data_IF_053684999089
#
_entry.id   IF_053684999089
#
_cell.length_a   1.000
_cell.length_b   1.000
_cell.length_c   1.000
_cell.angle_alpha   90.00
_cell.angle_beta   90.00
_cell.angle_gamma   90.00
#
_symmetry.space_group_name_H-M   'P 1'
#
loop_
_entity.id
_entity.type
_entity.pdbx_description
1 polymer ?
#
# COMPACT_ATOMS: atom_id res chain seq x y z
N UNK A 1 -7.15 14.21 12.19
CA UNK A 1 -7.66 13.31 12.63
C UNK A 1 -8.03 13.49 14.83
N UNK A 2 -6.63 14.00 15.53
CA UNK A 2 -6.30 13.28 16.71
C UNK A 2 -7.06 15.06 17.42
N UNK A 3 -6.87 16.19 16.60
CA UNK A 3 -7.48 17.49 17.40
C UNK A 3 -8.99 17.40 16.98
N UNK A 4 -9.56 16.69 15.79
CA UNK A 4 -10.86 16.85 15.43
C UNK A 4 -11.68 16.16 17.10
N UNK A 5 -10.82 14.69 17.22
CA UNK A 5 -11.75 13.73 18.45
C UNK A 5 -11.79 14.97 19.44
N UNK A 6 -10.77 15.40 19.78
CA UNK A 6 -10.60 16.45 20.98
C UNK A 6 -11.31 17.28 21.27
N UNK A 7 -12.25 17.63 19.93
CA UNK A 7 -13.03 18.64 19.52
C UNK A 7 -14.58 18.62 20.10
N UNK A 8 -14.55 17.22 19.70
CA UNK A 8 -15.72 16.31 20.03
C UNK A 8 -15.77 15.56 21.39
N UNK A 9 -14.33 15.77 22.14
CA UNK A 9 -14.72 15.57 23.64
C UNK A 9 -15.76 16.53 24.53
N UNK A 10 -16.33 15.90 25.52
CA UNK A 10 -17.77 16.78 26.21
C UNK A 10 -17.34 17.54 27.05
N UNK A 11 -15.79 17.40 27.44
CA UNK A 11 -15.37 18.28 28.55
C UNK A 11 -14.81 19.57 27.81
N UNK A 12 -14.09 19.16 26.26
CA UNK A 12 -13.56 20.53 25.69
C UNK A 12 -14.56 21.11 25.07
N UNK A 13 -16.04 20.28 24.44
CA UNK A 13 -16.68 21.16 23.58
C UNK A 13 -17.52 21.85 24.80
N UNK A 14 -17.91 21.49 26.35
CA UNK A 14 -17.75 22.21 27.41
C UNK A 14 -17.34 23.53 27.58
N UNK A 15 -16.07 23.83 27.44
CA UNK A 15 -15.42 24.68 27.87
C UNK A 15 -14.97 25.75 26.53
N UNK A 16 -15.35 25.06 25.88
CA UNK A 16 -14.74 26.04 24.24
C UNK A 16 -16.20 25.99 23.21
N UNK A 17 -17.17 26.07 23.69
CA UNK A 17 -18.09 26.39 22.88
C UNK A 17 -17.83 26.04 21.54
N UNK A 18 -17.30 25.40 20.80
CA UNK A 18 -17.01 25.11 19.51
C UNK A 18 -16.47 23.48 18.83
N UNK A 19 -17.31 23.29 18.10
CA UNK A 19 -16.48 21.98 17.11
C UNK A 19 -15.86 22.04 15.88
N UNK A 20 -15.06 21.64 15.43
CA UNK A 20 -14.31 21.80 14.29
C UNK A 20 -14.89 20.61 13.29
N UNK A 21 -15.84 19.76 13.65
CA UNK A 21 -16.55 18.48 13.17
C UNK A 21 -17.94 19.06 12.09
N UNK A 22 -17.44 18.33 11.05
CA UNK A 22 -18.44 19.22 9.88
C UNK A 22 -18.77 17.79 9.44
N UNK A 23 -19.95 17.77 8.57
CA UNK A 23 -20.30 16.32 7.63
C UNK A 23 -18.93 16.40 6.35
N UNK A 24 -18.72 15.65 6.00
CA UNK A 24 -17.67 15.42 4.51
C UNK A 24 -18.64 15.39 3.67
N UNK A 25 -18.09 16.56 2.77
CA UNK A 25 -18.74 16.52 1.39
C UNK A 25 -17.91 15.21 0.18
N UNK A 26 -18.76 14.32 0.14
CA UNK A 26 -18.94 13.29 -0.91
C UNK A 26 -19.09 14.04 -2.31
N UNK A 27 -18.32 13.07 -3.35
CA UNK A 27 -18.66 12.93 -4.53
C UNK A 27 -20.50 13.04 -4.77
N UNK A 28 -20.85 11.64 -4.37
CA UNK A 28 -22.41 11.50 -4.48
C UNK A 28 -23.07 12.32 -3.75
N UNK A 29 -22.70 13.21 -2.57
CA UNK A 29 -23.25 14.18 -2.20
C UNK A 29 -23.88 15.56 -2.72
N UNK A 30 -22.41 15.68 -3.06
CA UNK A 30 -22.36 16.74 -4.54
C UNK A 30 -23.50 16.21 -5.59
N UNK A 31 -22.97 15.51 -6.02
CA UNK A 31 -23.76 15.22 -7.97
C UNK A 31 -25.59 14.90 -7.39
N UNK A 32 -26.10 14.52 -5.93
CA UNK A 32 -27.50 14.69 -6.04
C UNK A 32 -27.67 16.22 -5.85
N UNK A 33 -26.95 16.86 -4.71
CA UNK A 33 -27.20 18.59 -4.68
C UNK A 33 -27.64 19.08 -5.76
N UNK A 34 -26.39 19.08 -6.91
CA UNK A 34 -26.00 19.92 -8.19
C UNK A 34 -26.86 19.08 -9.03
N UNK A 35 -27.50 18.21 -8.64
CA UNK A 35 -28.37 17.45 -10.13
C UNK A 35 -27.19 16.83 -11.66
N UNK A 36 -26.17 16.13 -11.14
CA UNK A 36 -25.38 16.18 -11.88
C UNK A 36 -25.13 14.23 -11.66
N UNK A 37 -26.24 13.69 -11.11
CA UNK A 37 -26.52 12.06 -11.56
C UNK A 37 -26.76 11.54 -12.44
N UNK A 38 -25.97 12.39 -13.75
CA UNK A 38 -26.38 12.11 -15.03
C UNK A 38 -25.04 12.17 -15.79
N UNK A 39 -24.14 12.77 -15.04
CA UNK A 39 -22.34 12.26 -15.07
C UNK A 39 -22.27 11.17 -15.20
N UNK A 40 -22.64 10.25 -14.05
CA UNK A 40 -22.17 8.84 -13.82
C UNK A 40 -22.45 7.98 -15.09
N UNK A 41 -23.02 8.27 -15.96
CA UNK A 41 -23.97 7.79 -16.92
C UNK A 41 -23.00 8.20 -18.34
N UNK A 42 -22.73 9.43 -18.44
CA UNK A 42 -21.73 9.52 -19.53
C UNK A 42 -20.43 8.52 -19.73
N UNK A 43 -20.35 8.24 -21.04
CA UNK A 43 -19.16 7.32 -21.47
C UNK A 43 -17.52 8.10 -21.65
N UNK A 44 -17.77 9.54 -21.38
CA UNK A 44 -16.31 10.17 -21.50
C UNK A 44 -16.01 9.84 -19.93
N UNK A 45 -16.48 9.44 -18.79
CA UNK A 45 -16.09 9.84 -17.44
C UNK A 45 -15.31 8.54 -17.22
N UNK A 46 -15.57 7.50 -18.36
CA UNK A 46 -14.65 6.85 -18.04
C UNK A 46 -13.11 7.06 -18.83
N UNK A 47 -13.32 7.68 -19.64
CA UNK A 47 -11.74 8.50 -20.63
C UNK A 47 -10.96 9.58 -19.66
N UNK A 48 -12.35 10.52 -19.04
CA UNK A 48 -11.62 11.51 -18.30
C UNK A 48 -11.29 11.40 -16.86
N UNK A 49 -11.59 9.95 -16.44
CA UNK A 49 -11.22 9.53 -14.85
C UNK A 49 -10.05 8.29 -14.63
N UNK A 50 -9.52 7.83 -16.29
CA UNK A 50 -8.72 6.88 -16.84
C UNK A 50 -7.05 7.31 -15.80
N UNK A 51 -6.79 6.32 -15.09
CA UNK A 51 -5.26 7.03 -14.46
C UNK A 51 -4.51 6.78 -15.36
N UNK A 52 -3.13 7.68 -15.86
CA UNK A 52 -2.15 7.55 -16.85
C UNK A 52 -1.05 7.38 -16.02
N UNK A 53 -0.49 6.46 -15.91
CA UNK A 53 0.59 5.83 -14.93
C UNK A 53 1.34 5.68 -15.76
N UNK A 54 2.76 5.26 -15.47
CA UNK A 54 3.67 4.71 -15.97
C UNK A 54 3.77 3.62 -15.90
N UNK A 55 3.84 2.76 -17.58
CA UNK A 55 3.66 1.36 -17.37
C UNK A 55 4.90 0.58 -16.80
N UNK A 56 4.43 -0.94 -16.90
CA UNK A 56 4.77 -2.02 -16.53
C UNK A 56 5.83 -2.74 -17.47
N UNK A 57 6.81 -2.19 -17.24
CA UNK A 57 8.74 -3.32 -16.99
C UNK A 57 9.37 -2.06 -16.63
N UNK A 58 10.55 -2.21 -16.17
CA UNK A 58 11.45 -1.64 -15.95
C UNK A 58 11.83 -0.47 -15.71
N UNK A 59 12.52 0.24 -14.95
CA UNK A 59 12.57 1.86 -14.53
C UNK A 59 13.32 1.93 -15.77
N UNK A 60 13.12 2.48 -16.74
CA UNK A 60 13.03 3.14 -18.02
C UNK A 60 12.71 4.75 -17.84
N UNK A 61 12.46 5.42 -16.57
CA UNK A 61 12.51 6.84 -17.42
C UNK A 61 13.65 7.83 -17.94
N UNK A 62 14.39 6.49 -18.59
CA UNK A 62 15.52 6.60 -19.44
C UNK A 62 15.91 6.37 -20.40
N UNK A 63 15.61 6.54 -21.49
CA UNK A 63 15.60 6.05 -22.96
C UNK A 63 14.56 5.22 -23.80
N UNK A 64 13.54 5.59 -24.43
CA UNK A 64 13.02 5.39 -25.22
C UNK A 64 11.28 6.17 -25.19
N UNK A 65 11.00 7.12 -26.23
CA UNK A 65 10.24 8.07 -26.81
C UNK A 65 8.77 7.40 -26.56
N UNK A 66 8.57 6.49 -27.23
CA UNK A 66 7.57 5.60 -27.36
C UNK A 66 6.33 5.25 -25.75
N UNK A 67 6.79 5.30 -25.07
CA UNK A 67 6.11 5.24 -23.73
C UNK A 67 5.77 6.77 -23.38
N UNK A 68 6.47 7.67 -23.66
CA UNK A 68 6.26 8.97 -23.52
C UNK A 68 4.95 9.37 -24.46
N UNK A 69 5.27 9.27 -25.82
CA UNK A 69 4.30 9.35 -26.99
C UNK A 69 2.63 8.78 -26.59
N UNK A 70 2.79 7.78 -25.97
CA UNK A 70 1.66 6.70 -25.49
C UNK A 70 1.11 7.63 -24.14
N UNK A 71 1.86 7.49 -23.23
CA UNK A 71 1.17 8.82 -22.20
C UNK A 71 0.61 9.70 -22.41
N UNK A 72 1.07 10.72 -23.25
CA UNK A 72 0.86 11.98 -23.75
C UNK A 72 -0.41 11.94 -24.19
N UNK A 73 -0.07 10.78 -25.21
CA UNK A 73 -1.74 10.58 -25.76
C UNK A 73 -2.82 10.60 -25.32
N UNK A 74 -2.82 9.27 -24.06
CA UNK A 74 -3.58 9.19 -23.03
C UNK A 74 -4.12 10.54 -22.14
N UNK A 75 -3.06 11.22 -21.74
CA UNK A 75 -3.04 12.76 -21.02
C UNK A 75 -3.81 13.67 -22.25
N UNK A 76 -4.12 13.27 -23.35
CA UNK A 76 -4.69 14.58 -24.42
C UNK A 76 -6.00 13.70 -24.65
N UNK A 77 -6.64 12.93 -24.88
CA UNK A 77 -7.52 11.77 -24.87
C UNK A 77 -8.15 12.14 -23.27
N UNK A 78 -7.72 12.36 -22.22
CA UNK A 78 -8.31 12.69 -20.82
C UNK A 78 -8.90 13.78 -20.37
N UNK A 79 -7.89 14.93 -20.93
CA UNK A 79 -8.21 16.27 -21.43
C UNK A 79 -9.72 16.66 -22.33
N UNK A 80 -9.39 15.58 -23.03
CA UNK A 80 -10.67 16.40 -24.28
C UNK A 80 -12.01 15.78 -23.53
N UNK A 81 -11.58 14.66 -23.13
CA UNK A 81 -13.01 13.26 -22.40
C UNK A 81 -13.65 14.93 -21.83
N UNK A 82 -12.49 15.14 -20.44
CA UNK A 82 -13.06 16.61 -19.32
C UNK A 82 -13.40 17.65 -19.72
N UNK A 83 -12.76 18.16 -20.88
CA UNK A 83 -13.50 19.11 -21.89
C UNK A 83 -15.03 19.11 -22.30
N UNK A 84 -14.80 17.72 -22.91
CA UNK A 84 -16.69 17.56 -22.97
C UNK A 84 -17.35 17.15 -22.09
N UNK A 85 -16.79 16.54 -20.95
CA UNK A 85 -18.09 16.27 -19.56
C UNK A 85 -18.40 18.06 -19.44
N UNK A 86 -17.07 18.54 -18.73
CA UNK A 86 -17.57 20.32 -18.44
C UNK A 86 -18.75 20.65 -19.38
N UNK A 87 -18.35 20.48 -20.98
CA UNK A 87 -19.34 21.04 -21.75
C UNK A 87 -20.24 21.04 -21.95
N UNK A 88 -20.94 19.20 -21.79
CA UNK A 88 -22.31 18.61 -21.63
C UNK A 88 -22.82 19.31 -20.03
N UNK A 89 -22.44 18.76 -18.95
CA UNK A 89 -22.88 19.03 -17.47
C UNK A 89 -22.44 20.08 -16.82
N UNK A 90 -21.82 20.84 -17.54
CA UNK A 90 -21.08 22.43 -16.84
C UNK A 90 -22.12 23.35 -16.78
N UNK A 91 -23.35 23.60 -17.48
CA UNK A 91 -24.87 23.88 -17.73
C UNK A 91 -25.07 24.78 -15.89
N UNK A 92 -24.91 26.01 -16.72
CA UNK A 92 -26.13 26.53 -15.00
C UNK A 92 -24.74 26.82 -14.11
N UNK A 93 -24.00 27.07 -14.68
CA UNK A 93 -22.61 27.49 -13.54
C UNK A 93 -22.09 26.36 -12.91
N UNK A 94 -22.36 25.28 -13.32
CA UNK A 94 -21.73 24.00 -12.64
C UNK A 94 -20.15 23.46 -12.76
N UNK A 95 -19.75 24.62 -13.96
CA UNK A 95 -18.29 23.48 -14.41
C UNK A 95 -17.88 23.41 -13.48
N UNK A 96 -17.60 24.29 -12.52
CA UNK A 96 -17.13 23.80 -10.91
C UNK A 96 -16.63 22.50 -10.84
N UNK A 97 -18.02 21.97 -10.21
CA UNK A 97 -18.25 20.95 -9.30
C UNK A 97 -18.43 19.82 -10.29
N UNK A 98 -18.64 19.69 -11.86
CA UNK A 98 -18.05 18.50 -12.77
C UNK A 98 -17.27 18.48 -12.99
N UNK A 99 -16.15 19.14 -12.76
CA UNK A 99 -14.49 19.14 -12.57
C UNK A 99 -14.17 18.60 -11.44
N UNK A 100 -14.54 18.91 -10.07
CA UNK A 100 -14.55 18.72 -9.08
C UNK A 100 -14.84 17.04 -9.34
N UNK A 101 -15.94 16.82 -9.53
CA UNK A 101 -16.57 15.35 -9.11
C UNK A 101 -15.58 14.50 -10.51
N UNK A 102 -14.80 15.01 -11.34
CA UNK A 102 -14.39 13.63 -12.28
C UNK A 102 -13.05 13.80 -11.58
N UNK A 103 -12.27 15.12 -11.13
CA UNK A 103 -11.12 14.93 -10.44
C UNK A 103 -11.35 14.01 -9.07
N UNK A 104 -12.25 14.02 -8.62
CA UNK A 104 -12.21 12.75 -7.25
C UNK A 104 -12.57 11.62 -7.46
N UNK A 105 -13.27 11.03 -8.63
CA UNK A 105 -13.38 9.84 -9.19
C UNK A 105 -12.20 9.61 -10.08
N UNK A 106 -11.29 10.38 -10.59
CA UNK A 106 -10.04 9.91 -11.20
C UNK A 106 -9.02 9.90 -10.20
N UNK A 107 -9.16 10.58 -9.10
CA UNK A 107 -7.82 10.24 -7.88
C UNK A 107 -8.34 9.04 -7.32
N UNK A 108 -9.33 8.89 -6.90
CA UNK A 108 -9.80 7.56 -6.26
C UNK A 108 -9.39 6.06 -6.89
N UNK A 109 -9.83 6.53 -8.22
CA UNK A 109 -9.23 5.04 -9.49
C UNK A 109 -7.46 5.24 -9.36
N UNK A 110 -6.82 6.42 -9.28
CA UNK A 110 -5.20 6.65 -9.61
C UNK A 110 -4.78 6.07 -8.34
N UNK A 111 -5.55 6.41 -7.07
CA UNK A 111 -5.00 5.92 -5.29
C UNK A 111 -5.42 4.14 -5.17
N UNK A 112 -6.29 3.48 -5.27
CA UNK A 112 -6.85 2.38 -5.65
C UNK A 112 -5.23 1.42 -6.48
N UNK A 113 -5.15 2.66 -7.69
CA UNK A 113 -3.86 1.24 -8.47
C UNK A 113 -2.87 1.61 -7.92
N UNK A 114 -2.41 2.70 -7.67
CA UNK A 114 -1.61 2.64 -6.59
C UNK A 114 -0.75 2.09 -5.85
N UNK A 115 -1.64 2.01 -4.99
CA UNK A 115 -1.90 1.20 -3.64
C UNK A 115 -1.47 0.02 -3.76
N UNK A 116 -2.82 -0.73 -4.73
CA UNK A 116 -2.70 -2.04 -4.55
C UNK A 116 -1.71 -2.63 -5.60
N UNK A 117 -1.55 -2.16 -6.54
CA UNK A 117 -0.17 -2.74 -7.63
C UNK A 117 0.41 -3.59 -7.53
N UNK A 118 1.55 -2.68 -6.11
CA UNK A 118 2.52 -3.59 -5.65
C UNK A 118 2.19 -4.82 -5.18
N UNK A 119 0.99 -5.15 -4.34
CA UNK A 119 0.75 -6.01 -3.81
C UNK A 119 0.49 -7.23 -4.77
N UNK A 120 -0.42 -6.85 -5.69
CA UNK A 120 -1.06 -8.20 -6.96
C UNK A 120 0.33 -8.25 -7.79
N UNK A 121 1.53 -7.58 -7.52
CA UNK A 121 2.55 -7.92 -8.53
C UNK A 121 3.43 -9.22 -7.53
N UNK A 122 3.32 -8.52 -6.33
CA UNK A 122 3.89 -9.77 -5.50
C UNK A 122 3.30 -10.92 -5.31
N UNK A 123 1.60 -11.22 -5.13
CA UNK A 123 1.00 -11.97 -5.32
C UNK A 123 1.40 -12.81 -6.76
N UNK A 124 1.54 -12.26 -7.70
CA UNK A 124 1.81 -12.80 -9.20
C UNK A 124 3.60 -13.61 -9.46
N UNK A 125 4.48 -12.82 -8.43
CA UNK A 125 5.63 -13.38 -7.95
C UNK A 125 6.05 -14.27 -7.54
N UNK A 126 4.85 -14.49 -6.16
CA UNK A 126 5.27 -15.73 -5.65
C UNK A 126 4.27 -17.04 -6.17
N UNK A 127 3.24 -16.86 -6.70
CA UNK A 127 2.82 -17.37 -7.47
C UNK A 127 3.55 -18.22 -8.65
N UNK A 128 4.24 -17.32 -9.27
CA UNK A 128 4.90 -17.86 -10.73
C UNK A 128 6.35 -18.58 -10.55
N UNK A 129 6.89 -18.15 -9.28
CA UNK A 129 8.48 -18.98 -8.52
C UNK A 129 7.91 -19.97 -7.96
N UNK A 130 6.95 -19.97 -7.13
CA UNK A 130 6.75 -21.22 -6.23
C UNK A 130 5.54 -21.99 -5.96
N UNK A 131 5.73 -23.28 -5.96
CA UNK A 131 4.24 -23.88 -5.33
C UNK A 131 4.07 -24.69 -3.98
N UNK A 132 2.80 -25.14 -3.87
CA UNK A 132 2.77 -24.96 -2.58
C UNK A 132 3.56 -26.47 -1.98
N UNK A 133 3.15 -27.58 -2.92
CA UNK A 133 3.03 -28.76 -2.91
C UNK A 133 4.63 -29.83 -2.96
N UNK A 134 5.22 -28.25 -3.72
CA UNK A 134 6.34 -29.18 -4.38
C UNK A 134 7.48 -27.98 -4.56
N UNK A 135 8.72 -28.76 -4.00
CA UNK A 135 9.77 -27.77 -4.04
C UNK A 135 10.75 -27.76 -4.81
N UNK A 136 10.76 -27.30 -6.18
CA UNK A 136 11.37 -27.42 -7.57
C UNK A 136 12.74 -27.71 -7.41
N UNK A 137 13.39 -26.62 -6.80
CA UNK A 137 15.10 -26.72 -6.67
C UNK A 137 15.51 -26.80 -5.26
N UNK A 138 15.62 -27.92 -5.03
CA UNK A 138 16.51 -27.44 -3.49
C UNK A 138 17.93 -26.96 -3.35
N UNK A 139 18.50 -26.63 -4.65
CA UNK A 139 19.86 -26.40 -5.05
C UNK A 139 20.10 -25.19 -5.00
N UNK A 140 18.51 -24.28 -5.77
CA UNK A 140 18.45 -22.88 -5.79
C UNK A 140 17.25 -22.54 -4.87
N UNK A 141 17.22 -22.68 -3.76
CA UNK A 141 16.70 -22.80 -2.03
C UNK A 141 15.28 -22.14 -2.61
N UNK A 142 14.85 -23.02 -3.36
CA UNK A 142 12.94 -23.31 -3.52
C UNK A 142 12.25 -22.96 -2.34
N UNK A 143 12.97 -23.79 -1.08
CA UNK A 143 12.39 -23.93 0.08
C UNK A 143 11.99 -22.73 1.10
N UNK A 144 10.50 -21.86 1.17
CA UNK A 144 9.95 -21.17 1.86
C UNK A 144 9.88 -21.19 3.24
N UNK A 145 10.25 -22.49 3.93
CA UNK A 145 9.61 -23.02 5.12
C UNK A 145 10.57 -21.93 6.15
N UNK A 146 10.28 -21.64 7.61
CA UNK A 146 11.31 -20.93 8.73
C UNK A 146 10.80 -21.81 9.52
N UNK A 147 11.54 -21.70 10.42
CA UNK A 147 11.32 -22.14 11.98
C UNK A 147 12.00 -21.34 12.84
N UNK A 148 10.88 -21.13 13.81
CA UNK A 148 11.23 -20.56 15.25
C UNK A 148 12.75 -20.74 15.84
N UNK A 149 13.06 -19.43 15.83
CA UNK A 149 14.48 -19.26 16.94
C UNK A 149 15.77 -18.96 15.52
N UNK A 150 15.27 -19.21 14.10
CA UNK A 150 16.46 -19.33 13.30
C UNK A 150 15.66 -18.11 12.35
N UNK A 151 17.36 -17.04 12.77
CA UNK A 151 17.34 -15.90 12.12
C UNK A 151 16.02 -14.91 12.91
N UNK A 152 15.65 -15.10 13.84
CA UNK A 152 14.88 -14.12 14.26
C UNK A 152 13.44 -14.33 13.91
N UNK A 153 12.86 -15.88 13.49
CA UNK A 153 11.94 -16.05 13.44
C UNK A 153 10.96 -16.03 14.55
N UNK A 154 9.58 -16.08 14.58
CA UNK A 154 8.98 -16.61 15.88
C UNK A 154 7.83 -17.87 15.47
N UNK A 155 7.88 -17.65 14.14
CA UNK A 155 6.65 -18.57 13.10
C UNK A 155 7.71 -19.83 13.22
N UNK A 156 6.76 -20.95 12.74
CA UNK A 156 7.68 -22.34 12.52
C UNK A 156 6.43 -22.93 11.83
N UNK A 157 6.59 -23.00 10.13
CA UNK A 157 6.33 -23.07 8.75
C UNK A 157 7.25 -24.29 8.27
N UNK A 158 6.41 -25.13 7.57
CA UNK A 158 6.66 -25.82 6.21
C UNK A 158 6.56 -24.97 5.42
N UNK A 159 7.50 -25.46 3.69
CA UNK A 159 7.68 -25.07 2.62
C UNK A 159 5.56 -24.27 2.29
N UNK A 160 4.77 -25.64 2.16
CA UNK A 160 3.16 -25.06 1.76
C UNK A 160 2.45 -24.12 2.75
N UNK A 161 3.09 -24.30 3.83
CA UNK A 161 2.72 -23.29 5.08
C UNK A 161 2.56 -22.06 4.50
N UNK A 162 4.27 -22.30 4.88
CA UNK A 162 4.57 -20.74 4.66
C UNK A 162 3.77 -19.76 2.93
N UNK A 163 4.21 -20.91 1.78
CA UNK A 163 3.55 -20.33 0.98
C UNK A 163 2.00 -19.63 1.21
N UNK A 164 1.37 -20.12 1.90
CA UNK A 164 -0.32 -20.05 2.15
C UNK A 164 -0.15 -18.95 2.54
N UNK A 165 -0.16 -18.91 3.83
CA UNK A 165 0.69 -17.88 5.06
C UNK A 165 1.03 -16.78 4.10
N UNK A 166 1.85 -16.41 3.31
CA UNK A 166 2.22 -15.24 2.68
C UNK A 166 1.38 -15.13 1.53
N UNK A 167 0.61 -15.72 0.27
CA UNK A 167 -0.28 -15.65 0.11
C UNK A 167 -1.77 -15.10 0.59
N UNK A 168 -2.68 -15.69 1.67
CA UNK A 168 -3.25 -15.13 2.15
C UNK A 168 -3.25 -14.03 3.47
N UNK A 169 -1.80 -13.53 3.52
CA UNK A 169 -1.34 -12.42 3.81
C UNK A 169 -1.47 -11.05 3.06
N UNK A 170 -0.80 -11.63 1.76
CA UNK A 170 -0.78 -10.46 0.73
C UNK A 170 -2.54 -10.64 0.12
N UNK A 171 -3.34 -11.43 -0.08
CA UNK A 171 -4.44 -11.04 -0.27
C UNK A 171 -5.01 -9.91 0.38
N UNK A 172 -5.17 -10.13 2.11
CA UNK A 172 -5.70 -9.56 3.58
C UNK A 172 -5.50 -7.94 2.96
N UNK A 173 -3.49 -7.69 2.53
CA UNK A 173 -3.20 -6.49 2.29
C UNK A 173 -3.75 -5.92 1.21
N UNK A 174 -4.41 -6.57 -0.16
CA UNK A 174 -4.71 -6.21 -1.39
C UNK A 174 -5.95 -5.98 -1.09
N UNK A 175 -6.89 -6.75 -0.49
CA UNK A 175 -8.38 -6.54 0.32
C UNK A 175 -8.71 -4.86 0.93
N UNK A 176 -7.89 -4.89 1.64
CA UNK A 176 -7.96 -3.81 3.13
C UNK A 176 -7.69 -2.58 2.15
N UNK A 177 -6.42 -2.58 1.29
CA UNK A 177 -6.15 -1.63 0.52
C UNK A 177 -6.83 -1.16 -0.52
N UNK A 178 -7.76 -2.26 -1.30
CA UNK A 178 -8.42 -1.77 -2.21
C UNK A 178 -9.78 -1.16 -2.20
N UNK A 179 -10.40 -1.10 -0.80
CA UNK A 179 -11.77 -0.92 0.01
C UNK A 179 -11.00 0.30 1.34
N UNK A 180 -9.37 0.89 1.06
CA UNK A 180 -9.20 1.92 1.74
C UNK A 180 -9.79 3.12 2.13
N UNK A 181 -9.74 3.49 1.02
CA UNK A 181 -11.33 5.03 1.31
C UNK A 181 -12.48 4.77 1.76
N UNK A 182 -13.35 3.91 1.21
CA UNK A 182 -14.50 3.22 2.23
C UNK A 182 -14.28 2.94 3.52
N UNK A 183 -12.71 2.42 4.31
CA UNK A 183 -12.73 2.31 5.39
C UNK A 183 -12.37 3.24 5.94
N UNK A 184 -11.67 4.37 5.29
CA UNK A 184 -10.96 5.50 6.10
C UNK A 184 -12.60 6.71 6.77
N UNK A 185 -13.29 6.66 5.17
CA UNK A 185 -14.53 7.40 5.78
C UNK A 185 -15.56 6.48 6.96
N UNK A 186 -15.47 5.14 6.84
CA UNK A 186 -15.58 4.50 8.11
C UNK A 186 -15.25 4.87 9.28
N UNK A 187 -14.34 4.93 9.39
CA UNK A 187 -13.23 4.80 10.22
C UNK A 187 -13.14 6.07 11.15
N UNK A 188 -13.58 7.58 9.92
CA UNK A 188 -13.21 8.61 10.10
C UNK A 188 -15.07 9.08 10.97
N UNK A 189 -15.77 8.94 10.50
CA UNK A 189 -17.15 8.95 10.92
C UNK A 189 -17.31 8.15 12.22
N UNK A 190 -17.00 6.99 12.65
CA UNK A 190 -17.01 5.95 13.81
C UNK A 190 -15.79 6.89 14.77
N UNK A 191 -14.80 7.40 14.66
CA UNK A 191 -14.13 8.58 15.51
C UNK A 191 -14.48 9.63 16.01
N UNK A 192 -15.22 10.02 15.15
CA UNK A 192 -16.09 11.53 15.44
C UNK A 192 -17.72 11.08 16.14
N UNK A 193 -17.97 10.45 16.25
CA UNK A 193 -19.48 10.02 16.72
C UNK A 193 -19.67 10.45 18.07
N UNK A 194 -20.35 10.91 18.33
CA UNK A 194 -20.40 11.55 20.10
C UNK A 194 -20.61 10.62 20.81
N UNK A 195 -21.35 9.51 20.37
CA UNK A 195 -21.56 8.07 21.22
C UNK A 195 -20.84 7.64 21.45
N UNK A 196 -19.15 7.49 20.90
CA UNK A 196 -18.05 6.73 20.66
C UNK A 196 -16.47 7.17 20.99
N UNK A 197 -16.76 7.81 22.07
CA UNK A 197 -15.56 8.22 22.77
C UNK A 197 -14.59 7.54 23.03
N UNK A 198 -13.50 8.31 22.73
CA UNK A 198 -11.86 7.60 23.15
C UNK A 198 -11.76 7.81 24.79
N UNK A 199 -10.95 6.63 24.82
CA UNK A 199 -10.29 6.66 26.38
C UNK A 199 -9.11 6.52 26.09
N UNK A 200 -8.28 7.94 26.90
CA UNK A 200 -6.43 7.61 26.74
C UNK A 200 -6.50 6.44 28.14
N UNK A 201 -5.41 5.90 27.14
CA UNK A 201 -5.34 4.57 27.98
C UNK A 201 -3.77 4.15 27.71
N UNK A 202 -2.72 3.78 28.20
CA UNK A 202 -1.13 3.51 28.09
C UNK A 202 -1.64 1.95 27.20
N UNK A 203 -0.61 1.68 25.86
CA UNK A 203 -0.82 0.34 25.51
C UNK A 203 0.37 -0.05 25.49
N UNK A 204 1.34 0.45 26.11
CA UNK A 204 2.97 -0.26 25.73
C UNK A 204 3.56 0.73 25.06
N UNK A 205 2.62 1.41 23.82
CA UNK A 205 3.28 2.00 22.85
C UNK A 205 3.27 3.57 23.13
N UNK A 206 2.95 3.91 24.50
CA UNK A 206 2.79 5.30 25.06
C UNK A 206 1.11 5.51 25.60
N UNK A 207 0.85 6.86 25.41
CA UNK A 207 -1.03 7.17 25.74
C UNK A 207 -1.46 7.39 24.70
N UNK A 208 -2.33 6.54 24.38
CA UNK A 208 -2.98 6.56 22.66
C UNK A 208 -4.57 6.58 23.24
N UNK A 209 -5.48 7.02 22.01
CA UNK A 209 -6.59 7.85 22.50
C UNK A 209 -7.45 6.20 21.62
N UNK A 210 -7.64 5.31 22.62
CA UNK A 210 -8.19 4.25 22.42
C UNK A 210 -9.91 4.19 22.59
N UNK A 211 -10.23 3.88 21.25
CA UNK A 211 -12.12 3.53 21.15
C UNK A 211 -12.29 2.08 20.93
N UNK A 212 -13.76 1.88 21.68
CA UNK A 212 -14.20 0.52 21.22
C UNK A 212 -14.57 0.27 19.96
N UNK A 213 -13.85 -0.18 18.99
CA UNK A 213 -13.96 -0.83 17.63
C UNK A 213 -14.61 0.39 16.75
N UNK A 214 -14.83 -0.21 15.62
CA UNK A 214 -15.62 0.47 14.66
C UNK A 214 -16.46 -0.23 14.15
N UNK A 215 -17.72 0.64 13.64
CA UNK A 215 -19.25 -0.90 13.03
C UNK A 215 -18.24 -1.53 12.29
N UNK A 216 -17.14 -1.09 11.33
CA UNK A 216 -16.45 -1.81 10.35
C UNK A 216 -15.45 -2.27 10.32
N UNK A 217 -14.99 -2.11 11.80
CA UNK A 217 -13.21 -2.82 11.68
C UNK A 217 -13.74 -2.94 13.63
N UNK A 218 -14.06 -4.27 14.25
CA UNK A 218 -13.71 -4.46 15.58
C UNK A 218 -12.29 -4.60 15.70
N UNK A 219 -11.77 -3.97 16.53
CA UNK A 219 -10.20 -3.20 16.81
C UNK A 219 -10.22 -3.91 18.61
N UNK A 220 -10.00 -5.06 18.76
CA UNK A 220 -9.52 -6.04 19.65
C UNK A 220 -8.61 -6.15 20.90
N UNK A 221 -7.41 -5.49 19.75
CA UNK A 221 -5.91 -5.48 19.77
C UNK A 221 -5.98 -4.58 20.70
N UNK A 222 -4.67 -4.54 21.35
CA UNK A 222 -4.14 -3.59 22.13
C UNK A 222 -3.37 -2.51 20.81
N UNK A 223 -2.43 -3.06 20.32
CA UNK A 223 -1.49 -2.46 19.05
C UNK A 223 -2.31 -1.76 18.03
N UNK A 224 -3.80 -2.04 17.81
CA UNK A 224 -4.76 -1.48 17.22
C UNK A 224 -5.83 -0.54 17.99
N UNK A 225 -5.42 0.57 18.27
CA UNK A 225 -5.99 1.19 19.44
C UNK A 225 -6.88 2.13 18.82
N UNK A 226 -7.72 2.05 17.82
CA UNK A 226 -8.42 2.74 16.97
C UNK A 226 -8.24 2.77 15.58
N UNK A 227 -9.72 2.81 14.93
CA UNK A 227 -9.29 2.98 13.20
C UNK A 227 -8.35 3.65 12.64
N UNK A 228 -7.84 4.23 13.07
CA UNK A 228 -6.89 5.25 12.51
C UNK A 228 -5.31 4.78 12.42
N UNK A 229 -5.00 3.98 13.78
CA UNK A 229 -4.20 3.42 13.71
C UNK A 229 -4.14 1.76 12.73
N UNK A 230 -5.63 1.70 12.49
CA UNK A 230 -5.06 0.51 11.37
C UNK A 230 -5.22 0.80 9.65
N UNK A 231 -5.85 2.28 9.68
CA UNK A 231 -5.36 2.61 8.56
C UNK A 231 -4.20 2.94 8.18
N UNK A 232 -3.87 3.79 9.04
CA UNK A 232 -2.07 4.05 9.03
C UNK A 232 -1.27 2.86 8.99
N UNK A 233 -1.23 1.80 9.42
CA UNK A 233 -0.51 0.39 8.95
C UNK A 233 -0.91 -0.16 7.88
N UNK A 234 -2.08 0.01 7.28
CA UNK A 234 -2.21 -0.51 6.17
C UNK A 234 -1.68 0.02 4.87
N UNK A 235 -2.02 1.59 5.21
CA UNK A 235 -1.73 2.78 3.74
C UNK A 235 0.31 2.84 3.59
N UNK A 236 1.25 2.04 4.63
CA UNK A 236 2.10 1.70 4.68
C UNK A 236 2.73 0.32 3.94
N UNK A 237 1.69 -0.42 3.47
CA UNK A 237 1.61 -1.69 2.63
C UNK A 237 2.58 -1.26 1.13
N UNK A 238 2.15 -0.44 0.21
CA UNK A 238 2.93 0.57 -0.91
C UNK A 238 4.22 0.56 -0.76
N UNK A 239 4.74 1.55 0.75
CA UNK A 239 5.98 1.79 0.52
C UNK A 239 6.75 0.79 1.17
N UNK A 240 6.54 -0.41 1.89
CA UNK A 240 7.29 -1.51 2.00
C UNK A 240 7.55 -2.70 0.65
N UNK A 241 6.70 -2.83 0.02
CA UNK A 241 6.87 -3.37 -1.71
C UNK A 241 6.86 -2.38 -2.46
N UNK A 242 7.46 -1.68 -2.74
CA UNK A 242 7.69 -0.94 -4.14
C UNK A 242 9.25 -0.91 -3.77
N UNK A 243 10.24 -0.59 -2.98
CA UNK A 243 11.36 -0.54 -2.43
C UNK A 243 12.20 -1.77 -3.20
N UNK A 244 11.17 -2.92 -2.75
CA UNK A 244 11.54 -4.93 -2.91
C UNK A 244 11.83 -4.50 -4.51
N UNK A 245 9.97 -4.30 -5.54
CA UNK A 245 9.83 -4.15 -6.54
C UNK A 245 10.63 -3.31 -7.65
N UNK A 246 11.66 -2.19 -6.84
CA UNK A 246 12.38 -1.28 -7.80
C UNK A 246 13.40 -1.96 -8.18
N UNK A 247 14.23 -2.90 -6.64
CA UNK A 247 15.14 -3.27 -6.71
C UNK A 247 14.91 -4.60 -7.77
N UNK A 248 14.14 -5.23 -7.77
CA UNK A 248 13.90 -6.52 -9.05
C UNK A 248 14.00 -6.37 -10.37
N UNK A 249 13.22 -4.31 -10.40
CA UNK A 249 13.25 -4.46 -11.65
C UNK A 249 14.14 -3.95 -12.61
N UNK A 250 15.14 -2.86 -11.17
CA UNK A 250 16.31 -2.77 -11.55
C UNK A 250 17.53 -4.00 -11.93
N UNK A 251 17.13 -5.39 -11.52
CA UNK A 251 18.00 -5.91 -11.75
C UNK A 251 17.31 -6.74 -13.29
N UNK A 252 16.29 -6.90 -13.49
CA UNK A 252 15.56 -7.20 -15.04
C UNK A 252 16.11 -6.15 -15.87
N UNK A 253 16.38 -4.88 -15.60
CA UNK A 253 17.04 -3.98 -16.95
C UNK A 253 18.58 -4.20 -17.00
N UNK A 254 19.09 -4.86 -15.82
CA UNK A 254 20.85 -4.54 -16.31
C UNK A 254 20.99 -5.86 -17.44
N UNK A 255 21.27 -5.29 -18.36
CA UNK A 255 21.93 -5.81 -19.74
C UNK A 255 23.64 -5.39 -19.43
N UNK A 256 24.68 -5.83 -21.11
CA UNK A 256 25.62 -5.57 -20.95
C UNK A 256 25.85 -4.39 -21.56
N UNK A 257 24.59 -3.69 -22.21
CA UNK A 257 24.71 -2.46 -23.08
C UNK A 257 24.72 -0.82 -21.23
N UNK A 258 23.94 -1.86 -20.18
CA UNK A 258 23.26 -0.53 -19.44
C UNK A 258 25.01 -0.52 -18.16
N UNK A 259 24.70 -1.53 -17.60
CA UNK A 259 25.75 -1.35 -16.44
C UNK A 259 26.76 -2.85 -16.58
N UNK A 260 27.72 -2.84 -17.26
CA UNK A 260 28.21 -4.62 -17.49
C UNK A 260 29.59 -4.80 -15.79
N UNK A 261 29.66 -3.91 -15.48
CA UNK A 261 29.73 -3.96 -14.16
C UNK A 261 29.12 -4.44 -12.77
N UNK A 262 28.27 -3.56 -12.74
CA UNK A 262 27.05 -4.62 -11.54
C UNK A 262 26.89 -5.57 -12.47
N UNK A 263 26.60 -5.93 -13.21
CA UNK A 263 26.16 -7.40 -13.90
C UNK A 263 27.01 -7.93 -13.93
N UNK A 264 28.65 -8.16 -13.88
CA UNK A 264 29.32 -9.15 -13.46
C UNK A 264 29.51 -9.02 -11.96
N UNK A 265 29.21 -7.98 -10.98
CA UNK A 265 29.06 -8.30 -9.89
C UNK A 265 27.92 -9.11 -9.19
N UNK A 266 26.87 -8.69 -10.17
CA UNK A 266 25.64 -10.06 -10.06
C UNK A 266 26.03 -11.52 -10.26
N UNK A 267 26.49 -11.48 -11.53
CA UNK A 267 26.80 -12.71 -11.86
C UNK A 267 28.10 -13.41 -10.78
N UNK A 268 29.06 -12.82 -10.18
CA UNK A 268 29.74 -13.08 -9.25
C UNK A 268 29.44 -14.00 -8.05
N UNK A 269 28.13 -13.12 -7.27
CA UNK A 269 27.75 -13.11 -6.24
C UNK A 269 26.67 -14.20 -6.10
N UNK A 270 25.80 -14.01 -7.15
CA UNK A 270 24.57 -14.72 -7.43
C UNK A 270 24.20 -15.99 -8.33
N UNK A 271 25.36 -15.79 -9.62
CA UNK A 271 25.49 -16.29 -10.58
C UNK A 271 24.62 -15.91 -11.86
N UNK A 272 23.93 -15.57 -11.51
CA UNK A 272 22.89 -15.07 -12.78
C UNK A 272 21.96 -14.18 -12.01
N UNK A 273 20.89 -13.20 -12.74
CA UNK A 273 19.88 -11.94 -12.62
C UNK A 273 18.38 -12.75 -12.08
N UNK A 274 18.03 -14.27 -12.44
CA UNK A 274 17.08 -14.37 -12.24
C UNK A 274 17.15 -15.07 -10.77
N UNK A 275 18.18 -15.98 -10.60
CA UNK A 275 18.80 -16.43 -9.05
C UNK A 275 18.98 -15.09 -8.21
N UNK A 276 19.29 -13.69 -8.53
CA UNK A 276 19.76 -12.80 -7.37
C UNK A 276 18.27 -12.21 -7.08
N UNK A 277 17.02 -12.30 -8.19
CA UNK A 277 15.60 -11.74 -8.22
C UNK A 277 14.73 -12.86 -7.29
N UNK A 278 15.11 -14.28 -7.16
CA UNK A 278 14.49 -14.93 -6.42
C UNK A 278 15.35 -15.22 -4.97
N UNK A 279 16.32 -14.92 -4.90
CA UNK A 279 16.81 -14.66 -3.33
C UNK A 279 16.40 -13.73 -2.45
N UNK A 280 16.30 -12.61 -3.19
CA UNK A 280 15.51 -11.52 -2.66
C UNK A 280 14.03 -11.25 -2.15
N UNK A 281 13.23 -12.27 -3.34
CA UNK A 281 12.25 -12.24 -2.73
C UNK A 281 11.73 -13.46 -1.74
N UNK A 282 12.63 -14.62 -2.15
CA UNK A 282 12.74 -15.54 -0.49
C UNK A 282 13.02 -15.21 0.28
N UNK A 283 14.16 -13.97 0.37
CA UNK A 283 14.17 -13.31 1.47
C UNK A 283 12.61 -13.04 2.15
N UNK A 284 12.29 -12.04 1.53
CA UNK A 284 11.32 -11.17 1.87
C UNK A 284 10.06 -12.52 2.28
N UNK A 285 9.82 -13.38 1.53
CA UNK A 285 8.59 -14.02 1.70
C UNK A 285 8.67 -15.07 2.66
N UNK A 286 10.38 -15.37 3.35
CA UNK A 286 10.45 -16.29 4.54
C UNK A 286 10.41 -15.56 5.57
N UNK A 287 10.80 -14.23 5.56
CA UNK A 287 11.10 -13.34 6.88
C UNK A 287 10.50 -11.65 7.12
N UNK A 288 9.65 -11.49 5.89
CA UNK A 288 8.73 -10.77 6.12
C UNK A 288 7.58 -11.27 6.81
N UNK A 289 7.33 -12.23 7.27
CA UNK A 289 5.84 -12.79 7.47
C UNK A 289 6.51 -14.28 8.07
N UNK A 290 7.28 -14.08 9.64
CA UNK A 290 7.99 -14.44 10.26
C UNK A 290 7.20 -14.35 11.60
N UNK A 291 6.43 -13.72 12.38
CA UNK A 291 5.53 -13.14 12.92
C UNK A 291 7.09 -12.31 14.12
N UNK A 292 8.22 -12.02 13.90
CA UNK A 292 9.19 -11.24 14.55
C UNK A 292 8.64 -9.47 14.24
N UNK A 293 9.18 -8.86 15.53
CA UNK A 293 8.98 -7.41 15.78
C UNK A 293 7.51 -7.43 16.63
N UNK A 294 6.94 -8.69 16.91
CA UNK A 294 5.65 -8.94 17.80
C UNK A 294 6.01 -8.34 19.28
N UNK A 295 5.37 -7.85 20.40
CA UNK A 295 5.56 -8.38 21.35
C UNK A 295 5.76 -9.97 21.98
N UNK A 296 4.58 -10.45 22.05
CA UNK A 296 4.59 -11.78 22.61
C UNK A 296 4.07 -12.82 20.86
N UNK A 297 4.19 -13.88 21.32
CA UNK A 297 3.83 -14.62 20.46
C UNK A 297 2.61 -15.04 20.00
N UNK A 298 1.12 -14.41 20.60
CA UNK A 298 -0.14 -14.18 20.25
C UNK A 298 0.08 -12.81 19.15
N UNK A 299 0.64 -11.72 19.47
CA UNK A 299 0.94 -10.94 18.53
C UNK A 299 1.53 -11.24 17.35
N UNK A 300 2.64 -12.20 17.70
CA UNK A 300 3.15 -12.52 16.47
C UNK A 300 2.89 -13.21 15.38
N UNK A 301 1.31 -13.74 15.59
CA UNK A 301 0.33 -14.18 14.44
C UNK A 301 -0.89 -13.85 14.28
N UNK A 302 -1.02 -12.55 15.16
CA UNK A 302 -2.40 -11.57 14.73
C UNK A 302 -2.43 -11.29 12.94
N UNK A 303 -3.24 -11.72 12.53
CA UNK A 303 -3.63 -11.10 11.08
C UNK A 303 -3.65 -9.65 10.43
N UNK A 304 -3.91 -8.80 12.19
CA UNK A 304 -3.78 -7.39 11.64
C UNK A 304 -2.40 -6.57 11.92
N UNK A 305 -1.67 -6.94 13.43
CA UNK A 305 -0.51 -6.35 13.41
C UNK A 305 0.39 -7.22 12.94
N UNK A 306 0.31 -8.34 13.53
CA UNK A 306 1.49 -9.03 13.43
C UNK A 306 2.14 -9.29 12.27
N UNK A 307 1.58 -9.39 10.75
CA UNK A 307 1.95 -9.86 9.37
C UNK A 307 2.58 -8.21 9.15
N UNK A 308 2.06 -7.54 9.20
CA UNK A 308 2.65 -5.87 9.14
C UNK A 308 4.06 -5.57 9.74
N UNK A 309 4.10 -5.98 11.40
CA UNK A 309 5.00 -5.53 12.30
C UNK A 309 6.48 -6.52 11.81
N UNK A 310 5.89 -7.81 11.23
CA UNK A 310 7.36 -8.47 10.79
C UNK A 310 7.56 -7.95 9.17
N UNK A 311 7.23 -7.33 8.63
CA UNK A 311 7.40 -6.82 7.47
C UNK A 311 8.39 -5.97 7.66
N UNK A 312 7.79 -4.68 8.78
CA UNK A 312 8.72 -3.51 8.94
C UNK A 312 9.89 -4.35 9.83
N UNK A 313 9.99 -5.12 10.81
CA UNK A 313 10.98 -5.82 11.00
C UNK A 313 12.23 -6.32 10.43
N UNK A 314 11.70 -6.53 9.10
CA UNK A 314 12.12 -7.44 7.88
C UNK A 314 13.22 -5.88 7.30
N UNK A 315 12.62 -4.61 6.91
CA UNK A 315 12.43 -3.53 6.53
C UNK A 315 13.97 -2.91 7.26
N UNK A 316 13.83 -3.00 8.65
CA UNK A 316 14.45 -2.22 9.72
C UNK A 316 15.85 -3.16 9.79
N UNK A 317 16.19 -4.18 9.21
CA UNK A 317 17.17 -5.04 9.04
C UNK A 317 17.79 -5.33 7.95
N UNK A 318 17.08 -4.35 6.69
CA UNK A 318 17.45 -4.31 5.18
C UNK A 318 19.24 -4.32 5.46
N UNK A 319 19.99 -3.31 5.82
CA UNK A 319 20.98 -3.04 6.02
C UNK A 319 22.18 -3.83 6.13
N UNK A 320 21.75 -5.22 6.85
CA UNK A 320 22.26 -6.04 7.51
C UNK A 320 22.20 -7.09 6.29
N UNK A 321 21.03 -6.72 5.16
CA UNK A 321 21.10 -8.14 4.18
C UNK A 321 22.17 -7.99 3.12
N UNK A 322 22.24 -9.42 3.21
CA UNK A 322 23.85 -9.72 1.93
C UNK A 322 23.10 -9.16 0.62
N UNK A 323 22.17 -8.24 0.19
CA UNK A 323 21.68 -8.01 -0.86
C UNK A 323 21.42 -6.71 -1.07
N UNK A 324 21.68 -5.74 0.12
CA UNK A 324 21.45 -4.39 0.36
C UNK A 324 21.79 -3.73 -0.78
N UNK A 325 23.16 -3.99 -1.00
CA UNK A 325 23.56 -2.86 -2.33
C UNK A 325 23.25 -3.34 -3.59
N UNK A 326 21.83 -4.51 -3.63
CA UNK A 326 21.24 -4.02 -4.90
C UNK A 326 20.25 -2.76 -4.66
N UNK A 327 19.43 -2.85 -3.65
CA UNK A 327 18.88 -1.85 -2.70
C UNK A 327 19.25 -0.29 -3.38
N UNK A 328 20.57 -0.13 -3.18
CA UNK A 328 21.01 1.13 -3.12
C UNK A 328 21.24 1.15 -4.77
N UNK A 329 21.43 0.45 -5.48
CA UNK A 329 22.13 0.56 -7.18
C UNK A 329 20.51 0.78 -7.64
N UNK A 330 19.83 0.39 -7.25
CA UNK A 330 18.21 1.09 -7.49
C UNK A 330 18.13 2.11 -7.32
N UNK A 331 18.43 2.77 -6.59
CA UNK A 331 18.05 4.27 -5.81
C UNK A 331 17.36 4.00 -4.57
N UNK A 332 17.38 3.28 -3.68
CA UNK A 332 16.90 3.45 -3.01
C UNK A 332 17.88 4.41 -1.59
N UNK A 333 17.21 5.35 -0.96
CA UNK A 333 18.09 5.60 0.26
C UNK A 333 17.38 5.39 1.35
N UNK A 334 15.78 4.80 1.99
CA UNK A 334 15.92 4.07 3.10
C UNK A 334 14.16 4.22 2.80
N UNK A 335 13.53 3.41 3.43
CA UNK A 335 12.16 3.05 4.15
C UNK A 335 11.64 4.04 4.54
N UNK A 336 12.31 4.84 5.30
CA UNK A 336 11.68 6.44 5.88
C UNK A 336 11.52 7.67 5.06
N UNK A 337 11.72 7.83 3.63
CA UNK A 337 11.54 8.39 2.85
C UNK A 337 13.35 9.33 2.69
N UNK A 338 13.53 10.43 1.61
CA UNK A 338 14.59 11.38 1.86
C UNK A 338 13.89 11.87 2.54
N UNK A 339 14.67 12.56 3.86
CA UNK A 339 14.27 13.56 4.40
C UNK A 339 14.81 15.37 3.15
N UNK A 340 15.59 14.95 2.85
CA UNK A 340 16.13 15.82 1.37
C UNK A 340 14.73 17.02 0.59
N UNK A 341 14.62 17.40 1.14
CA UNK A 341 13.48 18.67 0.80
C UNK A 341 14.24 19.62 0.94
#
# INVERSE_FOLDING_TARGET
MCILMDTEHPLVREQTGFSCVRSMRTAFGLSVSADLMGLFEDPDLLAASRPVLPWERGQKLLKGGRNVEEMALQAKEKAEARRRLVARHGTGGLACEVTLLVDSVADSIVYREISTRPIRRMLSLLKNNWRPDRIDDVRRNANLGIRSGDFGARLTHNHQTQFYFVMQSLMLWLEVTDNMLDLWAAGEKDMLEEDNQYRLSNTGQGLQRVQVGSAVVHLGDSCVPNALTFLDKYSQVPWILNPILQALDYLTDLDEGSDPVVLEYIKGRWGNVEYAQRYILRNFFRFGFDGSGGDNNYDAGSCVDGRLTSAWNWCSKIEKKSFVNVFKLSGFSGFDGDFSR
#
